data_IF_158468248339
#
_entry.id   IF_158468248339
#
_cell.length_a   1.000
_cell.length_b   1.000
_cell.length_c   1.000
_cell.angle_alpha   90.00
_cell.angle_beta   90.00
_cell.angle_gamma   90.00
#
_symmetry.space_group_name_H-M   'P 1'
#
loop_
_entity.id
_entity.type
_entity.pdbx_description
1 polymer ?
#
# COMPACT_ATOMS: atom_id res chain seq x y z
N UNK A 1 32.70 -0.53 -14.77
CA UNK A 1 31.87 0.45 -15.74
C UNK A 1 30.98 1.00 -14.75
N UNK A 2 31.04 2.74 -15.21
CA UNK A 2 29.99 3.26 -13.86
C UNK A 2 28.58 3.32 -13.95
N UNK A 3 28.74 3.39 -13.22
CA UNK A 3 26.46 3.12 -13.38
C UNK A 3 26.10 5.08 -12.45
N UNK A 4 24.88 5.41 -13.53
CA UNK A 4 24.98 6.69 -13.17
C UNK A 4 23.50 6.21 -12.70
N UNK A 5 23.04 6.81 -11.39
CA UNK A 5 21.51 6.70 -10.63
C UNK A 5 20.67 7.87 -10.44
N UNK A 6 19.74 8.07 -11.14
CA UNK A 6 18.75 9.52 -10.47
C UNK A 6 17.94 8.85 -9.03
N UNK A 7 18.05 9.84 -8.84
CA UNK A 7 17.32 10.28 -7.52
C UNK A 7 16.04 11.14 -7.67
N UNK A 8 14.68 10.40 -7.33
CA UNK A 8 13.61 11.37 -7.55
C UNK A 8 12.73 11.65 -6.78
N UNK A 9 12.03 12.65 -6.59
CA UNK A 9 10.82 12.62 -5.49
C UNK A 9 10.13 11.66 -5.33
N UNK A 10 10.03 10.91 -4.59
CA UNK A 10 9.23 10.13 -3.97
C UNK A 10 8.02 9.83 -3.57
N UNK A 11 7.01 9.14 -3.72
CA UNK A 11 5.36 9.14 -3.77
C UNK A 11 5.71 7.93 -2.34
N UNK A 12 5.28 9.05 -1.02
CA UNK A 12 4.82 8.43 -0.08
C UNK A 12 3.48 8.24 0.23
N UNK A 13 2.44 8.36 -1.06
CA UNK A 13 1.02 8.04 -0.62
C UNK A 13 0.27 8.61 -1.64
N UNK A 14 -0.79 7.78 -1.94
CA UNK A 14 -1.57 7.76 -2.96
C UNK A 14 -2.34 9.18 -3.68
N UNK A 15 -2.06 9.74 -2.87
CA UNK A 15 -2.65 11.14 -2.89
C UNK A 15 -1.72 12.44 -2.76
N UNK A 16 -0.22 12.00 -2.99
CA UNK A 16 1.11 12.75 -2.82
C UNK A 16 1.08 13.09 -4.28
N UNK A 17 1.02 14.55 -4.71
CA UNK A 17 1.34 15.10 -6.22
C UNK A 17 2.65 15.65 -5.83
N UNK A 18 3.26 16.35 -4.95
CA UNK A 18 4.52 17.33 -5.08
C UNK A 18 4.53 17.16 -3.71
N UNK A 19 6.02 17.70 -3.38
CA UNK A 19 6.81 17.67 -2.41
C UNK A 19 7.72 18.82 -2.59
N UNK A 20 8.06 19.67 -1.47
CA UNK A 20 8.95 20.67 -1.41
C UNK A 20 10.04 20.35 -0.94
N UNK A 21 11.00 20.99 -1.19
CA UNK A 21 12.66 20.29 -0.59
C UNK A 21 12.93 20.91 0.43
N UNK A 22 12.81 20.92 1.55
CA UNK A 22 13.28 21.48 2.43
C UNK A 22 14.83 21.81 2.70
N UNK A 23 15.58 20.99 2.93
CA UNK A 23 17.31 20.38 3.15
C UNK A 23 17.83 19.95 2.82
N UNK A 24 18.81 20.10 2.01
CA UNK A 24 19.67 18.67 1.87
C UNK A 24 20.50 19.00 3.14
N UNK A 25 20.85 17.35 3.19
CA UNK A 25 21.52 16.48 3.91
C UNK A 25 23.14 16.02 3.99
N UNK A 26 23.03 15.85 2.52
CA UNK A 26 24.17 15.87 1.84
C UNK A 26 24.45 16.91 0.90
N UNK A 27 26.03 16.89 0.47
CA UNK A 27 26.55 17.64 -0.24
C UNK A 27 27.22 17.19 -1.55
N UNK A 28 27.07 17.74 -2.84
CA UNK A 28 27.93 17.33 -3.82
C UNK A 28 29.40 16.69 -3.56
N UNK A 29 29.98 15.93 -3.91
CA UNK A 29 31.07 15.08 -3.40
C UNK A 29 30.81 14.06 -2.50
N UNK A 30 29.81 14.16 -1.75
CA UNK A 30 29.66 13.32 -0.29
C UNK A 30 29.47 11.62 -0.86
N UNK A 31 30.28 10.73 -0.37
CA UNK A 31 29.62 9.49 -0.54
C UNK A 31 28.50 9.07 0.26
N UNK A 32 27.47 8.16 -0.61
CA UNK A 32 26.02 7.89 0.45
C UNK A 32 25.91 6.43 -0.16
N UNK A 33 25.24 5.76 1.33
CA UNK A 33 25.27 4.49 0.92
C UNK A 33 23.45 4.41 0.92
N UNK A 34 23.49 3.30 0.12
CA UNK A 34 21.99 2.45 0.59
C UNK A 34 21.11 2.84 1.39
N UNK A 35 20.17 3.44 2.26
CA UNK A 35 19.34 3.60 3.19
C UNK A 35 19.49 5.34 3.96
N UNK A 36 20.92 5.46 3.15
CA UNK A 36 21.25 7.08 4.29
C UNK A 36 20.18 7.93 3.53
N UNK A 37 20.03 8.97 4.68
CA UNK A 37 19.04 10.26 4.58
C UNK A 37 19.83 11.65 3.76
N UNK A 38 19.53 11.78 2.72
CA UNK A 38 20.27 12.61 1.69
C UNK A 38 19.23 13.86 1.93
N UNK A 39 17.89 14.12 1.94
CA UNK A 39 17.38 15.26 1.86
C UNK A 39 16.08 15.41 2.65
N UNK A 40 15.98 16.63 3.15
CA UNK A 40 14.00 16.33 3.83
C UNK A 40 13.39 16.87 2.80
N UNK A 41 12.21 16.53 2.55
CA UNK A 41 11.24 17.27 1.99
C UNK A 41 9.61 17.21 2.46
N UNK A 42 8.87 18.24 2.41
CA UNK A 42 8.03 18.46 3.18
C UNK A 42 6.32 18.63 2.24
N UNK A 43 5.61 17.65 3.00
CA UNK A 43 4.59 17.94 1.59
C UNK A 43 3.49 18.68 2.66
N UNK A 44 1.74 18.65 2.26
CA UNK A 44 0.78 18.95 2.77
C UNK A 44 0.78 18.36 4.05
N UNK A 45 1.50 17.06 4.17
CA UNK A 45 0.79 16.13 5.78
C UNK A 45 1.80 15.80 6.63
N UNK A 46 3.15 15.74 5.72
CA UNK A 46 4.37 15.18 6.56
C UNK A 46 5.79 15.96 6.14
N UNK A 47 6.65 15.77 6.81
CA UNK A 47 8.15 15.96 6.51
C UNK A 47 8.57 14.94 6.61
N UNK A 48 9.21 14.56 5.54
CA UNK A 48 10.25 13.22 5.84
C UNK A 48 11.60 13.43 4.96
N UNK A 49 12.44 12.51 5.13
CA UNK A 49 14.03 12.37 4.61
C UNK A 49 13.89 11.11 3.71
N UNK A 50 14.01 11.78 2.58
CA UNK A 50 14.23 10.92 1.25
C UNK A 50 15.73 10.21 1.82
N UNK A 51 15.36 9.08 2.04
CA UNK A 51 16.43 7.95 1.59
C UNK A 51 17.37 7.48 0.12
N UNK A 52 18.42 7.41 0.24
CA UNK A 52 19.21 6.67 -0.69
C UNK A 52 18.64 5.00 -1.30
N UNK A 53 18.26 5.20 -2.39
CA UNK A 53 17.94 3.34 -2.84
C UNK A 53 19.00 2.89 -3.03
N UNK A 54 20.51 3.67 -3.39
CA UNK A 54 21.32 3.03 -4.25
C UNK A 54 22.60 3.73 -3.30
N UNK A 55 24.13 3.05 -2.84
CA UNK A 55 24.86 3.87 -3.03
C UNK A 55 25.74 4.14 -4.15
N UNK A 56 26.89 5.33 -3.65
CA UNK A 56 27.65 6.10 -4.60
C UNK A 56 27.90 7.43 -3.87
N UNK A 57 28.03 8.20 -5.35
CA UNK A 57 28.75 9.53 -4.85
C UNK A 57 27.79 10.53 -5.03
N UNK A 58 27.19 11.25 -4.33
CA UNK A 58 26.62 12.37 -4.66
C UNK A 58 27.14 13.50 -5.65
N UNK A 59 26.87 13.28 -7.00
CA UNK A 59 27.27 14.12 -7.96
C UNK A 59 26.83 15.43 -8.09
N UNK A 60 25.37 15.60 -8.70
CA UNK A 60 24.75 16.57 -9.28
C UNK A 60 23.55 16.81 -8.16
N UNK A 61 23.26 18.28 -7.18
CA UNK A 61 22.35 18.34 -6.84
C UNK A 61 21.49 19.16 -8.36
N UNK A 62 20.14 18.88 -8.23
CA UNK A 62 19.60 19.52 -9.43
C UNK A 62 18.71 19.91 -9.03
N UNK A 63 17.49 19.88 -7.90
CA UNK A 63 16.41 20.81 -7.07
C UNK A 63 16.95 21.39 -6.06
N UNK A 64 17.06 22.91 -5.94
CA UNK A 64 16.87 23.42 -5.09
C UNK A 64 16.56 23.67 -3.54
N UNK A 65 16.63 24.06 -2.61
CA UNK A 65 15.99 24.10 -0.98
C UNK A 65 14.85 25.05 -1.56
N UNK A 66 13.75 25.17 -1.26
CA UNK A 66 12.54 25.79 -1.12
C UNK A 66 11.84 25.24 -2.55
N UNK A 67 12.16 25.12 -3.46
CA UNK A 67 11.70 24.06 -4.40
C UNK A 67 10.24 23.07 -4.47
N UNK A 68 9.31 23.41 -4.88
CA UNK A 68 8.10 22.61 -4.98
C UNK A 68 8.20 22.19 -6.19
N UNK A 69 8.39 20.43 -6.51
CA UNK A 69 8.74 19.48 -7.38
C UNK A 69 7.65 18.24 -7.29
N UNK A 70 6.64 18.35 -8.49
CA UNK A 70 5.69 17.03 -8.50
C UNK A 70 6.65 16.15 -8.36
N UNK A 71 5.96 14.42 -7.69
CA UNK A 71 6.55 13.29 -7.71
C UNK A 71 7.13 12.63 -8.71
N UNK A 72 8.19 12.16 -8.79
CA UNK A 72 8.89 11.78 -9.76
C UNK A 72 9.76 12.62 -10.35
N UNK A 73 9.99 13.59 -10.39
CA UNK A 73 10.93 14.73 -10.65
C UNK A 73 12.25 14.47 -10.06
N UNK A 74 13.51 14.85 -10.83
CA UNK A 74 14.98 14.56 -10.67
C UNK A 74 15.36 15.34 -9.75
N UNK A 75 15.56 14.92 -7.91
CA UNK A 75 16.30 15.53 -7.06
C UNK A 75 17.62 15.54 -7.46
N UNK A 76 17.94 14.33 -7.67
CA UNK A 76 19.93 14.00 -7.67
C UNK A 76 20.37 13.16 -8.48
N UNK A 77 21.98 13.42 -8.39
CA UNK A 77 22.26 12.43 -9.66
C UNK A 77 23.08 11.60 -8.95
N UNK A 78 23.45 10.66 -8.69
CA UNK A 78 24.58 9.37 -7.85
C UNK A 78 25.39 8.77 -9.13
N UNK A 79 26.91 8.94 -8.81
CA UNK A 79 26.98 7.91 -9.56
C UNK A 79 28.39 6.73 -8.68
N UNK A 80 28.25 5.25 -9.08
CA UNK A 80 28.88 4.85 -8.57
C UNK A 80 29.54 4.40 -9.76
N UNK A 81 31.27 4.61 -9.10
CA UNK A 81 32.63 4.72 -10.38
C UNK A 81 32.91 5.95 -10.92
N UNK A 82 33.41 6.29 -12.03
CA UNK A 82 34.00 7.35 -12.38
C UNK A 82 32.88 7.52 -13.44
N UNK A 83 32.17 8.78 -13.85
CA UNK A 83 31.75 9.43 -14.93
C UNK A 83 32.18 11.35 -14.84
N UNK A 84 32.08 11.19 -16.16
CA UNK A 84 32.33 12.91 -16.55
C UNK A 84 31.18 13.84 -16.55
N UNK A 85 31.60 15.25 -16.27
CA UNK A 85 30.35 15.98 -16.12
C UNK A 85 29.34 16.23 -17.29
N UNK A 86 30.35 16.08 -18.53
CA UNK A 86 29.05 15.53 -19.54
C UNK A 86 27.93 14.62 -19.85
N UNK A 87 28.59 13.33 -19.33
CA UNK A 87 27.43 12.22 -19.01
C UNK A 87 26.68 12.25 -18.15
N UNK A 88 26.97 13.09 -17.11
CA UNK A 88 25.70 13.76 -16.11
C UNK A 88 24.84 14.76 -16.61
N UNK A 89 25.59 15.36 -17.16
CA UNK A 89 24.96 16.85 -17.71
C UNK A 89 23.33 15.75 -19.08
N UNK A 90 23.93 14.88 -19.69
CA UNK A 90 23.11 14.31 -20.46
C UNK A 90 22.66 13.51 -20.01
N UNK A 91 22.45 12.54 -18.91
CA UNK A 91 21.23 12.08 -18.24
C UNK A 91 20.78 12.88 -17.74
N UNK A 92 20.72 13.96 -17.21
CA UNK A 92 19.74 15.35 -16.30
C UNK A 92 19.19 15.88 -17.96
N UNK A 93 19.79 15.93 -18.86
CA UNK A 93 18.61 16.60 -19.45
C UNK A 93 17.90 15.61 -20.54
N UNK A 94 18.56 14.31 -20.59
CA UNK A 94 17.17 13.40 -21.06
C UNK A 94 16.28 13.33 -19.72
N UNK A 95 16.73 13.23 -18.57
CA UNK A 95 15.70 12.70 -17.92
C UNK A 95 14.26 13.69 -17.56
N UNK A 96 14.95 15.09 -17.77
CA UNK A 96 13.96 16.47 -17.90
C UNK A 96 12.78 16.04 -18.86
N UNK A 97 13.70 16.37 -20.20
CA UNK A 97 13.83 16.43 -21.43
C UNK A 97 11.84 14.95 -21.77
N UNK A 98 12.09 13.61 -21.18
CA UNK A 98 11.80 12.59 -20.87
C UNK A 98 10.20 12.78 -19.94
N UNK A 99 10.23 13.12 -18.90
CA UNK A 99 9.67 13.77 -17.51
C UNK A 99 8.68 14.60 -18.03
N UNK A 100 9.10 15.44 -18.28
CA UNK A 100 7.85 16.64 -19.02
C UNK A 100 7.46 16.39 -20.57
N UNK A 101 7.34 15.00 -20.95
CA UNK A 101 6.78 14.71 -21.94
C UNK A 101 5.85 13.76 -21.89
N UNK A 102 5.97 13.38 -20.87
CA UNK A 102 5.24 12.22 -19.85
C UNK A 102 4.17 12.88 -19.20
N UNK A 103 4.35 14.30 -19.41
CA UNK A 103 3.17 14.86 -18.38
C UNK A 103 3.72 15.50 -17.23
N UNK A 104 5.06 15.04 -16.55
CA UNK A 104 5.17 15.06 -15.24
C UNK A 104 4.92 15.82 -14.96
N UNK A 105 4.82 17.49 -15.07
CA UNK A 105 4.28 19.03 -14.56
C UNK A 105 2.21 18.48 -14.00
N UNK A 106 1.74 17.92 -15.05
CA UNK A 106 0.27 17.94 -14.86
C UNK A 106 0.03 17.27 -13.47
N UNK A 107 0.84 16.57 -12.78
CA UNK A 107 0.68 15.72 -12.06
C UNK A 107 0.58 16.51 -10.18
N UNK A 108 0.73 17.46 -10.37
CA UNK A 108 0.90 18.41 -9.14
C UNK A 108 -1.13 18.80 -9.34
N UNK A 109 -2.02 18.52 -10.19
CA UNK A 109 -3.24 18.92 -10.13
C UNK A 109 -4.15 17.31 -9.91
N UNK A 110 -3.63 16.41 -9.53
CA UNK A 110 -3.96 15.02 -9.30
C UNK A 110 -5.34 14.73 -8.65
N UNK A 111 -6.13 13.75 -8.24
CA UNK A 111 -7.32 13.36 -7.43
C UNK A 111 -7.22 13.42 -6.30
N UNK A 112 -8.03 14.03 -5.49
CA UNK A 112 -7.05 13.87 -3.61
C UNK A 112 -8.07 12.95 -2.97
N UNK A 113 -7.75 12.49 -1.95
CA UNK A 113 -8.90 11.32 -1.06
C UNK A 113 -10.25 12.32 -1.18
N UNK A 114 -10.99 11.71 -0.76
CA UNK A 114 -12.49 11.78 -0.34
C UNK A 114 -12.96 11.38 1.38
N UNK A 115 -14.06 12.63 1.80
CA UNK A 115 -14.16 12.43 2.84
C UNK A 115 -15.67 12.24 3.30
N UNK A 116 -16.68 11.87 3.77
CA UNK A 116 -17.48 11.75 4.02
C UNK A 116 -18.00 11.36 5.09
N UNK A 117 -19.27 11.46 5.37
CA UNK A 117 -20.34 10.71 6.53
C UNK A 117 -20.86 9.61 5.80
N UNK A 118 -20.50 7.74 5.53
CA UNK A 118 -21.43 7.20 5.23
C UNK A 118 -21.75 6.57 6.24
N UNK A 119 -23.06 5.93 5.92
CA UNK A 119 -23.72 5.09 7.22
C UNK A 119 -23.39 5.32 8.30
N UNK A 120 -23.29 6.67 8.97
CA UNK A 120 -23.28 6.92 9.81
C UNK A 120 -21.55 7.48 10.56
N UNK A 121 -21.03 7.37 9.86
CA UNK A 121 -19.32 7.34 10.31
C UNK A 121 -18.35 8.14 9.02
N UNK A 122 -17.62 8.48 9.37
CA UNK A 122 -16.41 9.24 8.78
C UNK A 122 -15.68 8.26 8.13
N UNK A 123 -15.80 7.97 6.63
CA UNK A 123 -15.31 7.49 5.58
C UNK A 123 -14.15 8.26 5.02
N UNK A 124 -12.89 7.64 4.74
CA UNK A 124 -12.10 8.50 3.72
C UNK A 124 -11.42 6.88 2.36
N UNK A 125 -11.57 7.43 1.19
CA UNK A 125 -11.34 6.72 0.23
C UNK A 125 -10.69 7.80 -0.74
N UNK A 126 -10.33 7.10 -1.83
CA UNK A 126 -9.33 7.63 -3.01
C UNK A 126 -10.04 6.64 -4.24
N UNK A 127 -10.30 7.55 -5.40
CA UNK A 127 -10.41 7.18 -6.30
C UNK A 127 -9.63 7.23 -8.12
N UNK A 128 -9.54 6.63 -8.58
CA UNK A 128 -8.59 6.61 -10.09
C UNK A 128 -9.44 5.98 -10.93
N UNK A 129 -9.26 6.43 -12.18
CA UNK A 129 -9.77 5.91 -13.37
C UNK A 129 -11.43 6.01 -13.40
N UNK A 130 -11.85 5.74 -14.39
CA UNK A 130 -13.31 5.47 -14.91
C UNK A 130 -13.74 4.01 -15.85
N UNK A 131 -15.04 4.19 -15.85
CA UNK A 131 -15.90 2.82 -16.70
C UNK A 131 -15.55 1.61 -16.01
N UNK A 132 -15.84 0.80 -16.51
CA UNK A 132 -16.27 -0.71 -16.42
C UNK A 132 -16.85 -1.07 -14.87
N UNK A 133 -16.96 -2.66 -14.64
CA UNK A 133 -17.46 -2.29 -13.36
C UNK A 133 -15.75 -2.05 -12.11
N UNK A 134 -16.58 -1.57 -11.08
CA UNK A 134 -15.68 -0.75 -10.43
C UNK A 134 -14.98 -1.60 -9.35
N UNK A 135 -13.64 -1.53 -9.25
CA UNK A 135 -13.02 -2.46 -8.15
C UNK A 135 -12.64 -1.78 -6.63
N UNK A 136 -13.18 -2.66 -5.83
CA UNK A 136 -12.91 -1.73 -4.41
C UNK A 136 -11.25 -2.53 -3.82
N UNK A 137 -10.72 -1.92 -3.24
CA UNK A 137 -9.31 -1.98 -2.52
C UNK A 137 -9.22 -1.93 -1.37
N UNK A 138 -9.40 -3.44 -0.51
CA UNK A 138 -9.45 -3.14 0.91
C UNK A 138 -8.30 -3.93 1.27
N UNK A 139 -7.74 -2.83 2.59
CA UNK A 139 -6.38 -3.16 3.20
C UNK A 139 -6.48 -4.33 4.48
N UNK A 140 -5.68 -4.55 5.12
CA UNK A 140 -5.20 -5.52 5.97
C UNK A 140 -5.00 -4.72 7.28
N UNK A 141 -5.06 -5.31 8.39
CA UNK A 141 -4.90 -5.17 9.85
C UNK A 141 -3.86 -4.27 9.91
N UNK A 142 -3.88 -3.01 10.80
CA UNK A 142 -3.15 -1.95 11.15
C UNK A 142 -2.48 -1.11 9.52
N UNK A 143 -3.27 -1.17 8.30
CA UNK A 143 -2.60 -0.67 6.80
C UNK A 143 -3.94 0.38 6.86
N UNK A 144 -3.65 0.84 5.73
CA UNK A 144 -5.03 1.97 5.12
C UNK A 144 -4.43 1.81 3.32
N UNK A 145 -5.37 3.20 2.99
CA UNK A 145 -5.24 2.63 1.50
C UNK A 145 -4.23 2.74 0.45
N UNK A 146 -3.44 3.57 1.04
CA UNK A 146 -1.74 3.51 0.61
C UNK A 146 -1.04 1.79 0.45
N UNK A 147 -1.47 1.04 1.77
CA UNK A 147 -1.24 -0.52 1.00
C UNK A 147 -1.11 -0.88 -0.60
N UNK A 148 -1.89 -0.29 -1.47
CA UNK A 148 -2.37 0.19 -2.82
C UNK A 148 -1.51 0.72 -3.31
N UNK A 149 -0.62 1.61 -2.81
CA UNK A 149 0.05 2.43 -3.56
C UNK A 149 0.68 2.03 -4.84
N UNK A 150 1.40 0.71 -5.05
CA UNK A 150 2.00 0.55 -6.34
C UNK A 150 0.62 -0.26 -7.29
N UNK A 151 -0.27 -0.36 -7.25
CA UNK A 151 -1.27 -1.47 -7.31
C UNK A 151 -2.59 -0.07 -7.85
N UNK A 152 -2.87 0.68 -7.56
CA UNK A 152 -3.84 1.38 -7.96
C UNK A 152 -4.09 2.11 -8.93
N UNK A 153 -2.77 2.81 -9.50
CA UNK A 153 -2.65 3.63 -10.67
C UNK A 153 -2.86 2.31 -12.03
N UNK A 154 -1.96 1.23 -11.22
CA UNK A 154 -1.75 0.36 -12.79
C UNK A 154 -3.36 -0.11 -13.05
N UNK A 155 -4.28 -0.44 -11.99
CA UNK A 155 -5.34 -1.23 -11.90
C UNK A 155 -6.56 0.15 -12.39
N UNK A 156 -6.30 1.29 -11.94
CA UNK A 156 -7.01 2.27 -12.46
C UNK A 156 -7.02 2.67 -14.17
N UNK A 157 -5.75 2.41 -15.10
CA UNK A 157 -6.15 2.37 -16.37
C UNK A 157 -6.56 1.85 -17.32
N UNK A 158 -7.64 0.73 -16.74
CA UNK A 158 -8.60 0.27 -17.74
C UNK A 158 -10.46 0.09 -16.78
N UNK A 159 -10.66 0.78 -15.31
CA UNK A 159 -11.31 0.98 -14.79
C UNK A 159 -11.64 1.71 -13.60
N UNK A 160 -12.87 2.28 -13.04
CA UNK A 160 -12.76 3.01 -11.92
C UNK A 160 -12.50 1.74 -10.34
N UNK A 161 -11.61 2.11 -9.99
CA UNK A 161 -10.80 1.88 -8.78
C UNK A 161 -10.83 2.71 -7.60
N UNK A 162 -11.33 2.01 -5.96
CA UNK A 162 -11.86 2.67 -5.27
C UNK A 162 -10.49 1.92 -4.16
N UNK A 163 -9.77 2.53 -3.26
CA UNK A 163 -9.35 2.47 -2.25
C UNK A 163 -9.80 3.02 -1.10
N UNK A 164 -10.23 2.33 -0.04
CA UNK A 164 -10.57 2.56 1.21
C UNK A 164 -10.39 2.76 2.72
N UNK A 165 -10.01 3.31 3.58
CA UNK A 165 -9.73 3.29 4.69
C UNK A 165 -10.77 2.44 5.92
N UNK A 166 -10.47 1.58 6.09
CA UNK A 166 -11.51 0.59 6.79
C UNK A 166 -11.53 1.50 8.58
N UNK A 167 -12.56 1.34 8.66
CA UNK A 167 -12.90 2.02 10.55
C UNK A 167 -11.91 1.25 11.76
N UNK A 168 -10.99 2.14 12.10
CA UNK A 168 -10.27 1.71 13.16
C UNK A 168 -8.68 2.27 12.72
N UNK A 169 -8.83 2.53 11.38
CA UNK A 169 -7.63 2.30 10.39
C UNK A 169 -7.58 4.23 9.09
N UNK A 170 -6.28 4.57 8.87
CA UNK A 170 -5.72 5.55 8.34
C UNK A 170 -6.63 7.27 8.60
N UNK A 171 -7.84 7.54 7.82
CA UNK A 171 -8.09 8.79 8.19
C UNK A 171 -9.58 8.62 8.84
N UNK A 172 -9.78 7.37 8.22
CA UNK A 172 -11.35 6.96 8.55
C UNK A 172 -12.16 7.01 10.09
N UNK A 173 -13.12 7.10 10.71
CA UNK A 173 -13.70 7.07 12.19
C UNK A 173 -12.78 5.53 12.78
N UNK A 174 -11.97 6.38 13.88
CA UNK A 174 -11.57 5.46 14.74
C UNK A 174 -12.50 4.75 15.77
N UNK A 175 -13.25 4.50 16.10
CA UNK A 175 -14.59 4.41 16.88
C UNK A 175 -14.92 2.73 15.59
N UNK A 176 -14.94 1.83 16.62
CA UNK A 176 -16.01 0.86 16.46
C UNK A 176 -17.13 0.59 17.31
N UNK A 177 -18.20 -0.08 16.84
CA UNK A 177 -19.60 -0.25 17.57
C UNK A 177 -19.20 -1.53 17.87
N UNK A 178 -19.28 -3.03 16.98
CA UNK A 178 -18.31 -4.32 16.93
C UNK A 178 -17.61 -4.60 17.27
N UNK A 179 -16.63 -4.09 16.51
CA UNK A 179 -15.51 -4.13 16.18
C UNK A 179 -15.20 -5.61 14.86
N UNK A 180 -16.07 -6.41 15.00
CA UNK A 180 -16.70 -7.37 14.28
C UNK A 180 -16.36 -7.36 12.55
N UNK A 181 -16.15 -8.20 11.88
CA UNK A 181 -16.15 -8.52 10.78
C UNK A 181 -16.88 -8.21 9.58
N UNK A 182 -18.42 -8.71 9.98
CA UNK A 182 -19.62 -7.74 10.04
C UNK A 182 -19.75 -6.11 9.90
N UNK A 183 -19.16 -5.50 10.63
CA UNK A 183 -19.25 -4.39 10.90
C UNK A 183 -18.17 -3.78 9.81
N UNK A 184 -17.33 -4.02 9.68
CA UNK A 184 -16.35 -4.15 8.42
C UNK A 184 -16.71 -4.10 6.88
N UNK A 185 -17.68 -5.44 7.03
CA UNK A 185 -18.26 -6.17 5.79
C UNK A 185 -19.41 -4.57 4.95
N UNK A 186 -20.53 -4.20 6.34
CA UNK A 186 -21.15 -3.19 6.66
C UNK A 186 -20.95 -2.34 5.90
N UNK A 187 -19.54 -1.67 6.33
CA UNK A 187 -18.70 -0.61 5.99
C UNK A 187 -18.71 -0.32 4.58
N UNK A 188 -18.15 -1.39 3.88
CA UNK A 188 -17.99 -1.51 2.14
C UNK A 188 -19.08 -1.21 1.86
N UNK A 189 -20.07 -2.36 2.19
CA UNK A 189 -21.37 -2.29 1.39
C UNK A 189 -22.14 -0.59 1.70
N UNK A 190 -21.60 -0.26 2.89
CA UNK A 190 -22.54 0.90 2.65
C UNK A 190 -21.61 2.18 2.24
N UNK A 191 -20.51 2.24 1.38
CA UNK A 191 -19.44 2.74 0.77
C UNK A 191 -20.32 2.56 -0.79
N UNK A 192 -20.56 1.53 -0.95
CA UNK A 192 -20.94 1.20 -2.68
C UNK A 192 -22.59 1.95 -2.66
N UNK A 193 -22.92 1.55 -1.46
CA UNK A 193 -24.16 2.48 -1.41
C UNK A 193 -24.22 4.06 -1.84
N UNK A 194 -23.19 4.58 -0.82
CA UNK A 194 -22.73 5.98 -0.93
C UNK A 194 -22.00 6.64 -2.25
N UNK A 195 -21.73 5.59 -2.87
CA UNK A 195 -20.89 5.58 -4.38
C UNK A 195 -21.59 5.62 -5.46
N UNK A 196 -23.47 5.12 -5.38
CA UNK A 196 -24.04 4.66 -6.42
C UNK A 196 -23.83 3.24 -7.09
N UNK A 197 -22.73 2.87 -6.46
CA UNK A 197 -22.29 1.33 -6.99
C UNK A 197 -23.65 -0.15 -6.78
N UNK A 198 -23.68 -0.63 -7.98
CA UNK A 198 -24.70 -1.70 -7.85
C UNK A 198 -23.90 -3.04 -7.44
N UNK A 199 -23.01 -3.09 -8.03
CA UNK A 199 -22.04 -4.27 -8.10
C UNK A 199 -20.19 -3.95 -7.96
N UNK A 200 -19.95 -4.67 -7.67
CA UNK A 200 -18.10 -3.99 -7.74
C UNK A 200 -17.23 -5.42 -7.79
N UNK A 201 -15.94 -5.79 -8.22
CA UNK A 201 -15.16 -6.37 -7.92
C UNK A 201 -14.31 -6.29 -6.36
N UNK A 202 -14.29 -6.85 -5.88
CA UNK A 202 -13.81 -6.81 -4.75
C UNK A 202 -12.05 -7.16 -4.56
N UNK A 203 -10.71 -6.65 -3.97
CA UNK A 203 -9.71 -6.94 -4.00
C UNK A 203 -9.31 -6.78 -2.62
N UNK A 204 -9.34 -8.26 -2.14
CA UNK A 204 -8.64 -7.72 0.09
C UNK A 204 -7.48 -7.86 -0.06
N UNK A 205 -6.59 -7.87 0.80
CA UNK A 205 -5.10 -7.94 1.33
C UNK A 205 -5.37 -8.27 2.64
N UNK A 206 -4.93 -9.46 3.41
CA UNK A 206 -4.99 -9.91 4.42
C UNK A 206 -6.16 -10.09 5.57
N UNK A 207 -6.72 -9.63 6.53
CA UNK A 207 -7.89 -8.88 6.93
C UNK A 207 -8.80 -8.55 5.93
N UNK A 208 -8.64 -7.13 4.97
CA UNK A 208 -9.48 -6.99 3.86
C UNK A 208 -9.92 -7.96 2.98
N UNK A 209 -8.96 -8.95 2.86
CA UNK A 209 -9.77 -10.77 1.92
C UNK A 209 -10.60 -10.88 2.61
N UNK A 210 -10.69 -11.56 4.30
CA UNK A 210 -11.64 -12.06 5.19
C UNK A 210 -12.83 -10.20 4.97
N UNK A 211 -12.80 -9.56 5.05
CA UNK A 211 -14.08 -8.61 4.67
C UNK A 211 -14.57 -8.32 3.25
N UNK A 212 -13.75 -8.73 2.48
CA UNK A 212 -14.04 -8.90 0.85
C UNK A 212 -14.82 -10.00 0.88
N UNK A 213 -14.92 -11.35 1.24
CA UNK A 213 -15.52 -12.77 1.73
C UNK A 213 -16.71 -12.67 1.93
N UNK A 214 -16.39 -12.08 3.61
CA UNK A 214 -17.50 -11.71 4.34
C UNK A 214 -18.75 -10.65 3.47
N UNK A 215 -18.05 -9.69 2.50
CA UNK A 215 -19.59 -9.07 1.98
C UNK A 215 -19.95 -9.80 0.81
N UNK A 216 -18.94 -10.76 0.16
CA UNK A 216 -20.03 -11.53 -0.56
C UNK A 216 -20.64 -12.71 0.24
N UNK A 217 -20.55 -13.68 1.14
CA UNK A 217 -21.31 -13.88 2.37
C UNK A 217 -22.82 -13.12 2.39
N UNK A 218 -22.61 -11.63 2.98
CA UNK A 218 -23.63 -11.05 3.17
C UNK A 218 -25.08 -10.49 1.90
N UNK A 219 -23.69 -9.84 0.84
CA UNK A 219 -24.79 -9.60 -0.27
C UNK A 219 -23.98 -10.18 -1.52
N UNK A 220 -23.96 -11.15 -1.68
CA UNK A 220 -23.60 -11.98 -3.21
C UNK A 220 -23.37 -11.44 -4.24
N UNK A 221 -24.93 -10.79 -4.45
CA UNK A 221 -25.33 -10.40 -5.69
C UNK A 221 -24.86 -8.67 -5.88
N UNK A 222 -24.25 -7.72 -4.76
CA UNK A 222 -23.37 -7.03 -5.14
C UNK A 222 -21.86 -7.54 -5.05
N UNK A 223 -20.88 -8.17 -5.49
CA UNK A 223 -20.05 -9.19 -5.79
C UNK A 223 -19.40 -9.19 -7.23
N UNK A 224 -18.90 -9.15 -8.13
CA UNK A 224 -18.22 -9.69 -9.22
C UNK A 224 -17.78 -10.40 -9.64
N UNK A 225 -16.55 -10.22 -8.53
CA UNK A 225 -15.17 -10.88 -8.31
C UNK A 225 -14.72 -10.73 -7.07
N UNK A 226 -14.02 -11.75 -6.51
CA UNK A 226 -12.63 -12.05 -5.50
C UNK A 226 -11.22 -12.09 -5.68
N UNK A 227 -10.73 -10.68 -5.44
CA UNK A 227 -9.39 -11.10 -5.73
C UNK A 227 -8.52 -11.09 -3.76
N UNK A 228 -8.05 -12.24 -3.39
CA UNK A 228 -7.97 -12.87 -2.29
C UNK A 228 -6.09 -12.51 -2.39
N UNK A 229 -5.60 -11.82 -1.75
CA UNK A 229 -4.60 -11.12 -1.67
C UNK A 229 -3.85 -11.48 0.15
N UNK A 230 -2.98 -12.44 -0.30
CA UNK A 230 -2.35 -13.42 1.35
C UNK A 230 -3.60 -13.14 2.19
N UNK A 231 -4.51 -13.97 2.19
CA UNK A 231 -6.14 -13.40 2.59
C UNK A 231 -6.13 -14.35 3.71
N UNK A 232 -7.30 -13.68 5.19
CA UNK A 232 -7.50 -14.08 5.91
C UNK A 232 -8.92 -14.92 5.83
N UNK A 233 -9.42 -15.83 6.49
CA UNK A 233 -10.89 -16.02 5.92
C UNK A 233 -10.81 -17.54 5.47
N UNK A 234 -9.20 -17.85 4.80
CA UNK A 234 -9.60 -19.42 3.80
C UNK A 234 -8.53 -20.81 5.07
N UNK A 235 -7.91 -20.34 6.13
CA UNK A 235 -7.36 -21.51 6.41
C UNK A 235 -7.55 -21.21 8.13
N UNK A 236 -7.16 -21.98 8.69
CA UNK A 236 -7.07 -21.83 10.42
C UNK A 236 -5.80 -21.02 10.73
N UNK A 237 -4.36 -21.52 10.07
CA UNK A 237 -3.44 -20.73 10.78
C UNK A 237 -3.44 -19.04 10.79
N UNK A 238 -2.73 -18.25 11.58
CA UNK A 238 -2.43 -16.92 11.58
C UNK A 238 -1.44 -16.80 12.71
N UNK A 239 -0.21 -15.91 12.07
CA UNK A 239 0.61 -15.35 13.06
C UNK A 239 0.00 -14.74 14.28
N UNK A 240 -0.71 -15.11 15.61
CA UNK A 240 -0.99 -14.28 16.26
C UNK A 240 -0.30 -13.91 17.42
N UNK A 241 1.08 -14.13 17.25
CA UNK A 241 2.56 -13.69 18.02
C UNK A 241 2.94 -11.93 17.25
N UNK A 242 2.49 -12.25 16.15
CA UNK A 242 2.22 -10.83 15.44
C UNK A 242 1.40 -9.53 15.71
N UNK A 243 0.04 -10.29 15.84
CA UNK A 243 -1.03 -9.42 15.95
C UNK A 243 -0.92 -9.10 17.13
N UNK A 244 -0.55 -9.62 18.31
CA UNK A 244 -0.51 -9.21 19.56
C UNK A 244 0.64 -8.16 19.69
N UNK A 245 2.16 -8.47 19.18
CA UNK A 245 3.15 -7.52 19.13
C UNK A 245 3.20 -6.19 18.51
N UNK A 246 2.43 -6.35 17.28
CA UNK A 246 2.24 -5.11 16.37
C UNK A 246 1.22 -3.94 17.70
N UNK A 247 0.21 -4.76 18.09
CA UNK A 247 -0.64 -4.10 18.65
C UNK A 247 0.21 -3.46 20.18
N UNK A 248 1.16 -4.24 20.87
CA UNK A 248 1.48 -3.61 22.14
C UNK A 248 3.22 -2.66 21.70
N UNK A 249 3.26 -2.74 20.42
CA UNK A 249 4.76 -1.92 19.85
C UNK A 249 4.11 -0.46 20.03
N UNK A 250 4.81 0.20 21.14
CA UNK A 250 4.78 1.65 21.33
C UNK A 250 6.09 2.50 21.00
N UNK A 251 6.90 1.98 20.31
CA UNK A 251 8.63 2.45 19.65
C UNK A 251 9.08 1.99 18.83
N UNK A 252 9.99 2.60 17.76
CA UNK A 252 10.67 1.96 16.77
C UNK A 252 11.46 0.43 16.97
N UNK A 253 11.84 0.25 18.53
CA UNK A 253 12.58 -0.26 18.52
C UNK A 253 11.67 -2.03 18.76
N UNK A 254 10.22 -1.73 19.48
CA UNK A 254 9.15 -2.81 19.87
C UNK A 254 8.76 -3.35 18.22
N UNK A 255 8.40 -1.96 17.38
CA UNK A 255 7.54 -2.19 15.87
C UNK A 255 8.40 -3.09 15.08
N UNK A 256 9.99 -2.44 14.91
CA UNK A 256 10.50 -3.19 13.81
C UNK A 256 10.52 -4.69 13.73
N UNK A 257 10.70 -5.74 14.71
CA UNK A 257 10.47 -7.09 14.41
C UNK A 257 9.22 -6.92 13.91
N UNK A 258 8.34 -6.66 14.19
CA UNK A 258 6.94 -6.65 14.01
C UNK A 258 6.81 -6.81 12.11
N UNK A 259 6.60 -5.32 12.19
CA UNK A 259 7.40 -5.14 10.56
C UNK A 259 8.21 -5.67 9.34
N UNK A 260 9.09 -6.47 9.60
CA UNK A 260 9.87 -7.31 9.36
C UNK A 260 9.31 -8.31 8.61
N UNK A 261 8.61 -8.87 9.87
CA UNK A 261 7.81 -10.04 9.20
C UNK A 261 6.58 -10.05 8.41
N UNK A 262 6.27 -8.79 7.49
CA UNK A 262 5.46 -8.52 6.50
C UNK A 262 6.13 -8.92 5.11
N UNK A 263 7.08 -8.59 4.94
CA UNK A 263 7.89 -9.07 4.19
C UNK A 263 9.16 -9.65 4.33
N UNK A 264 9.50 -10.37 2.69
CA UNK A 264 10.11 -11.24 2.51
C UNK A 264 11.99 -11.11 2.47
N UNK A 265 12.06 -9.10 2.12
CA UNK A 265 13.19 -8.68 2.17
C UNK A 265 13.22 -7.41 3.40
N UNK A 266 13.84 -7.71 4.43
CA UNK A 266 13.82 -7.00 5.69
C UNK A 266 13.98 -5.37 5.40
N UNK A 267 14.96 -5.20 4.50
CA UNK A 267 15.37 -3.60 3.91
C UNK A 267 13.89 -3.09 3.10
N UNK A 268 12.99 -3.54 3.29
CA UNK A 268 11.66 -2.79 2.97
C UNK A 268 10.98 -1.98 4.08
N UNK A 269 11.57 -2.47 5.27
CA UNK A 269 11.05 -2.08 6.80
C UNK A 269 12.34 -0.71 7.07
N UNK A 270 11.54 0.24 5.93
CA UNK A 270 12.55 2.07 5.91
C UNK A 270 12.40 1.93 7.78
N UNK A 271 13.13 3.48 7.77
CA UNK A 271 12.94 4.16 9.36
C UNK A 271 11.76 5.00 9.00
N UNK A 272 11.68 5.49 8.00
CA UNK A 272 10.10 6.49 7.57
C UNK A 272 8.85 5.36 7.51
N UNK A 273 8.67 4.40 7.24
CA UNK A 273 7.61 3.34 7.52
C UNK A 273 7.75 2.62 8.34
N UNK A 274 8.78 3.00 10.03
CA UNK A 274 8.28 2.69 11.22
C UNK A 274 7.97 3.87 11.87
N UNK A 275 7.87 5.07 11.20
CA UNK A 275 7.44 6.39 12.39
C UNK A 275 6.30 6.90 11.60
N UNK A 276 5.66 6.54 10.38
CA UNK A 276 4.69 7.06 10.05
C UNK A 276 3.85 5.68 10.56
N UNK A 277 3.81 4.50 11.18
CA UNK A 277 2.69 3.46 11.49
C UNK A 277 3.16 3.92 12.77
N UNK A 278 4.43 4.50 13.62
CA UNK A 278 3.95 4.83 15.03
C UNK A 278 3.11 6.41 15.22
N UNK A 279 3.04 7.36 14.18
CA UNK A 279 2.12 8.35 13.98
C UNK A 279 0.81 8.07 14.20
N UNK A 280 0.77 7.35 13.04
CA UNK A 280 -0.62 6.45 13.10
C UNK A 280 -1.37 5.64 14.52
N UNK A 281 -0.78 5.03 15.09
CA UNK A 281 -0.84 4.35 16.18
C UNK A 281 -0.75 5.24 17.37
N UNK A 282 -0.33 6.38 17.55
CA UNK A 282 -0.65 7.35 18.29
C UNK A 282 -1.85 8.03 18.21
N UNK A 283 -2.75 8.31 17.07
CA UNK A 283 -3.91 8.90 17.24
C UNK A 283 -4.74 8.18 18.22
N UNK A 284 -5.77 8.67 18.28
CA UNK A 284 -6.34 8.83 19.30
C UNK A 284 -7.68 7.43 19.05
N UNK A 285 -8.38 6.83 19.75
CA UNK A 285 -8.97 5.66 19.21
C UNK A 285 -8.06 4.73 18.63
N UNK A 286 -6.90 4.81 18.00
CA UNK A 286 -6.53 3.33 17.12
C UNK A 286 -6.52 2.53 17.90
N UNK A 287 -5.32 2.52 19.29
CA UNK A 287 -4.93 1.56 20.39
C UNK A 287 -6.32 0.32 20.59
N UNK A 288 -7.54 1.50 21.10
CA UNK A 288 -8.61 -0.09 21.25
C UNK A 288 -9.35 -0.26 20.12
N UNK A 289 -9.19 0.43 18.83
CA UNK A 289 -9.76 -0.46 17.71
C UNK A 289 -8.92 -1.55 17.07
N UNK A 290 -7.56 -1.35 17.07
CA UNK A 290 -6.90 -2.59 16.93
C UNK A 290 -6.40 -3.82 17.82
N UNK A 291 -6.81 -3.29 18.98
CA UNK A 291 -7.32 -4.69 20.07
C UNK A 291 -8.44 -5.37 20.02
N UNK A 292 -9.50 -4.27 19.64
CA UNK A 292 -10.77 -4.72 19.51
C UNK A 292 -10.96 -6.04 18.09
N UNK A 293 -10.29 -5.56 16.89
CA UNK A 293 -10.39 -6.15 15.60
C UNK A 293 -8.86 -7.45 15.60
N UNK A 294 -8.25 -6.96 17.05
CA UNK A 294 -7.21 -8.60 16.84
C UNK A 294 -7.97 -9.79 18.00
N UNK A 295 -9.08 -9.45 18.88
CA UNK A 295 -9.88 -10.24 19.22
C UNK A 295 -11.40 -10.99 18.60
N UNK A 296 -11.52 -9.98 17.46
CA UNK A 296 -12.76 -10.55 16.65
C UNK A 296 -12.03 -11.06 15.05
N UNK A 297 -10.92 -11.20 14.71
CA UNK A 297 -10.11 -12.07 14.09
C UNK A 297 -8.95 -13.18 14.16
N UNK A 298 -8.55 -13.39 15.46
CA UNK A 298 -8.40 -14.18 16.03
C UNK A 298 -7.76 -14.58 17.46
N UNK A 299 -7.54 -16.07 17.40
CA UNK A 299 -7.98 -16.22 19.18
C UNK A 299 -6.14 -16.76 19.23
N UNK A 300 -5.25 -16.42 20.06
CA UNK A 300 -3.58 -17.08 19.81
C UNK A 300 -3.62 -17.17 18.37
N UNK A 301 -3.44 -18.27 17.62
CA UNK A 301 -2.38 -18.65 16.16
C UNK A 301 -3.68 -19.71 15.26
N UNK A 302 -5.18 -19.07 15.80
CA UNK A 302 -5.97 -19.49 14.78
C UNK A 302 -6.69 -18.42 14.55
N UNK A 303 -7.21 -18.64 13.46
CA UNK A 303 -8.33 -17.53 13.18
C UNK A 303 -9.68 -17.98 12.72
N UNK A 304 -10.07 -16.53 13.42
CA UNK A 304 -11.84 -17.40 14.10
C UNK A 304 -13.19 -17.43 12.98
N UNK A 305 -12.77 -16.79 11.63
CA UNK A 305 -13.75 -17.07 10.73
C UNK A 305 -13.17 -18.01 9.39
N UNK A 306 -14.09 -19.25 9.04
CA UNK A 306 -14.35 -19.56 7.67
C UNK A 306 -14.52 -19.66 6.45
N UNK A 307 -14.46 -19.11 5.96
CA UNK A 307 -15.42 -17.99 4.71
C UNK A 307 -15.04 -18.75 3.47
N UNK A 308 -14.20 -19.81 3.70
CA UNK A 308 -14.04 -21.42 2.65
C UNK A 308 -15.05 -21.54 1.28
N UNK A 309 -16.63 -21.25 2.66
CA UNK A 309 -18.06 -21.72 1.54
C UNK A 309 -18.41 -20.44 0.85
N UNK A 310 -17.68 -19.41 0.44
CA UNK A 310 -18.35 -18.26 -0.19
C UNK A 310 -17.53 -18.84 -1.46
N UNK A 311 -16.30 -19.13 -1.70
CA UNK A 311 -15.54 -19.73 -2.76
C UNK A 311 -16.54 -20.63 -3.95
N UNK A 312 -16.46 -20.58 -5.09
CA UNK A 312 -17.31 -21.42 -5.94
C UNK A 312 -18.66 -20.51 -6.20
N UNK A 313 -18.96 -19.58 -5.42
CA UNK A 313 -20.27 -18.54 -6.01
C UNK A 313 -19.56 -17.72 -6.42
N UNK A 314 -18.75 -16.89 -6.86
CA UNK A 314 -17.60 -15.92 -7.95
C UNK A 314 -16.44 -16.52 -8.41
N UNK A 315 -16.47 -16.04 -9.64
CA UNK A 315 -15.19 -15.58 -9.74
C UNK A 315 -14.09 -15.37 -8.62
N UNK A 316 -12.99 -16.11 -8.92
CA UNK A 316 -11.70 -15.54 -7.57
C UNK A 316 -10.82 -15.97 -7.92
N UNK A 317 -9.50 -15.21 -7.99
CA UNK A 317 -7.88 -14.87 -7.73
C UNK A 317 -7.27 -15.17 -6.71
N UNK A 318 -6.56 -16.05 -5.88
CA UNK A 318 -5.84 -15.84 -4.82
C UNK A 318 -4.50 -15.69 -5.37
N UNK A 319 -3.78 -14.49 -4.38
CA UNK A 319 -2.20 -14.06 -4.41
C UNK A 319 -1.81 -14.02 -3.40
N UNK A 320 -0.46 -14.96 -3.59
CA UNK A 320 0.22 -14.83 -2.01
C UNK A 320 1.85 -14.60 -2.38
N UNK A 321 2.01 -13.91 -1.08
CA UNK A 321 3.82 -14.82 -0.90
C UNK A 321 4.18 -16.03 -0.69
N UNK A 322 5.23 -16.35 -1.36
CA UNK A 322 5.80 -18.06 -0.62
C UNK A 322 6.60 -17.91 0.44
N UNK A 323 6.84 -16.72 1.30
CA UNK A 323 7.56 -16.73 2.39
C UNK A 323 6.71 -15.69 3.16
N UNK A 324 5.31 -15.73 3.22
CA UNK A 324 4.26 -15.21 3.78
C UNK A 324 4.66 -15.46 5.51
N UNK A 325 5.09 -15.09 6.19
CA UNK A 325 5.00 -15.27 7.98
C UNK A 325 4.01 -15.16 8.77
N UNK A 326 2.91 -14.59 8.25
CA UNK A 326 1.59 -14.01 8.27
C UNK A 326 0.84 -15.09 8.29
N UNK A 327 0.11 -15.55 7.68
CA UNK A 327 -0.76 -16.45 6.50
C UNK A 327 -0.20 -17.54 5.65
N UNK A 328 -0.28 -19.01 6.22
CA UNK A 328 0.29 -19.42 5.22
C UNK A 328 -0.51 -19.55 3.75
N UNK A 329 0.92 -19.62 2.85
CA UNK A 329 0.14 -19.57 1.34
C UNK A 329 -0.63 -21.17 0.90
N UNK A 330 -0.32 -21.76 1.88
CA UNK A 330 -1.23 -23.52 2.07
C UNK A 330 -2.62 -23.39 2.02
N UNK A 331 -2.94 -22.21 3.00
CA UNK A 331 -4.54 -21.91 2.73
C UNK A 331 -5.14 -21.30 1.39
N UNK A 332 -4.29 -21.19 -0.11
CA UNK A 332 -4.89 -21.26 -1.23
C UNK A 332 -5.47 -22.74 -1.90
N UNK A 333 -4.50 -23.88 -1.51
CA UNK A 333 -4.41 -25.16 -1.68
C UNK A 333 -5.87 -25.94 -1.91
N UNK A 334 -6.27 -26.39 -3.32
CA UNK A 334 -7.16 -27.16 -2.87
C UNK A 334 -8.81 -26.48 -3.01
N UNK A 335 -8.77 -24.68 -3.31
CA UNK A 335 -9.85 -24.28 -3.00
C UNK A 335 -9.74 -23.96 -4.44
N UNK A 336 -11.39 -23.70 -4.92
CA UNK A 336 -11.84 -23.20 -6.43
C UNK A 336 -11.46 -21.73 -6.82
N UNK A 337 -10.27 -21.49 -6.79
CA UNK A 337 -10.27 -20.19 -7.84
C UNK A 337 -8.85 -20.41 -8.51
N UNK A 338 -8.65 -18.60 -9.15
CA UNK A 338 -7.11 -19.20 -9.71
C UNK A 338 -5.94 -19.07 -8.59
N UNK A 339 -5.28 -19.45 -8.65
CA UNK A 339 -4.02 -19.29 -8.01
C UNK A 339 -2.88 -18.61 -8.46
N UNK A 340 -1.91 -17.74 -8.07
CA UNK A 340 -0.67 -16.91 -8.25
C UNK A 340 0.42 -17.67 -7.04
N UNK A 341 1.28 -18.00 -6.62
CA UNK A 341 2.38 -17.80 -5.73
C UNK A 341 3.24 -17.47 -6.11
N UNK A 342 3.96 -15.93 -5.39
CA UNK A 342 5.15 -15.42 -5.57
C UNK A 342 6.08 -15.99 -4.61
N UNK A 343 7.39 -16.90 -5.25
CA UNK A 343 8.37 -17.38 -4.19
C UNK A 343 8.83 -16.58 -3.09
N UNK A 344 9.70 -15.22 -4.04
CA UNK A 344 10.20 -14.89 -2.84
C UNK A 344 9.66 -13.83 -2.22
N UNK A 345 8.12 -13.26 -2.33
CA UNK A 345 7.55 -12.17 -1.36
C UNK A 345 6.99 -12.92 -0.94
N UNK A 346 6.63 -12.05 0.32
CA UNK A 346 6.04 -12.22 1.75
C UNK A 346 4.79 -11.81 1.99
N UNK A 347 4.14 -11.15 3.21
CA UNK A 347 3.26 -10.68 3.43
C UNK A 347 2.56 -9.98 2.68
N UNK A 348 2.96 -8.65 2.33
CA UNK A 348 2.93 -8.00 1.40
C UNK A 348 3.18 -8.04 -0.21
N UNK A 349 2.73 -9.05 -0.43
CA UNK A 349 2.84 -9.20 -2.33
C UNK A 349 2.71 -8.28 -3.28
N UNK A 350 1.79 -7.58 -2.57
CA UNK A 350 1.14 -6.49 -3.26
C UNK A 350 2.17 -5.67 -3.95
N UNK A 351 2.82 -5.44 -2.68
CA UNK A 351 3.93 -4.34 -2.79
C UNK A 351 5.34 -4.50 -3.35
N UNK A 352 5.58 -5.92 -2.48
CA UNK A 352 7.17 -6.64 -2.90
C UNK A 352 6.90 -7.22 -4.07
N UNK A 353 5.84 -7.36 -4.99
CA UNK A 353 5.82 -7.66 -6.04
C UNK A 353 4.75 -7.23 -7.28
N UNK A 354 4.56 -5.74 -7.15
CA UNK A 354 3.41 -4.93 -7.59
C UNK A 354 3.16 -5.28 -8.80
N UNK A 355 4.53 -5.62 -10.04
CA UNK A 355 3.88 -5.47 -11.36
C UNK A 355 3.54 -7.11 -11.66
N UNK A 356 3.75 -7.89 -10.84
CA UNK A 356 3.19 -9.69 -11.22
C UNK A 356 1.97 -9.65 -10.66
N UNK A 357 1.97 -9.09 -9.48
CA UNK A 357 0.27 -8.87 -8.94
C UNK A 357 -0.66 -8.15 -9.75
N UNK A 358 -0.18 -6.85 -10.45
CA UNK A 358 -1.18 -5.93 -10.92
C UNK A 358 -1.06 -6.54 -12.16
N UNK A 359 -0.69 -7.23 -13.11
CA UNK A 359 -0.68 -8.11 -14.53
C UNK A 359 -1.72 -9.04 -14.03
N UNK A 360 -1.48 -9.93 -13.23
CA UNK A 360 -2.28 -10.94 -12.79
C UNK A 360 -3.72 -10.66 -12.55
N UNK A 361 -4.01 -9.51 -11.83
CA UNK A 361 -5.17 -8.66 -11.30
C UNK A 361 -5.84 -8.05 -12.62
N UNK A 362 -5.09 -7.80 -13.69
CA UNK A 362 -5.67 -6.98 -14.87
C UNK A 362 -6.01 -8.23 -15.91
N UNK A 363 -5.44 -9.09 -15.79
CA UNK A 363 -5.47 -10.27 -16.75
C UNK A 363 -7.11 -10.65 -16.47
N UNK A 364 -7.19 -11.56 -15.01
CA UNK A 364 -8.39 -11.51 -13.97
C UNK A 364 -9.25 -11.43 -14.50
N UNK A 365 -9.26 -9.62 -14.29
CA UNK A 365 -10.52 -8.29 -14.17
C UNK A 365 -10.77 -8.43 -15.56
N UNK A 366 -10.33 -8.50 -16.79
CA UNK A 366 -10.58 -8.20 -18.04
C UNK A 366 -11.65 -9.83 -18.49
N UNK A 367 -11.65 -10.65 -17.31
CA UNK A 367 -12.53 -11.84 -17.99
C UNK A 367 -13.73 -12.43 -17.16
N UNK A 368 -13.76 -10.97 -16.18
CA UNK A 368 -14.96 -10.81 -15.81
C UNK A 368 -15.55 -9.90 -15.46
#
# INVERSE_FOLDING_TARGET
MSQIHTLTMPKWGLSMTEGRVDTWLKQEGDPINKGDEVLDVETDKISSSVEAPFSGVLRRLVAQPDETLPVGALLAVVVEGEADEAEIDAVVQRFQAEFVAEGGADQAQGPTPQKADVGGRLLRWFELGEGGTPLVLVHGFGGDLNNWLFNHPALAAERRVIALDLPGHGESAKALQRGDLDELSETVLALLDHLDIPRAHLAGHSMGGAVSLNVARLAPQRVASLTLVASAGLGAAINGQYLQGFVAAANRNALKPQMVQLFADPALVTRQLLEDMLKFKRLEGVDAALRQLVSAIAEGDQQRHDLRGVLGQHPALMIWGGKDAIIPASHADGLEAEVLVLPDAGHMVQMEAAEAVNRKMVDFLRGH
#
